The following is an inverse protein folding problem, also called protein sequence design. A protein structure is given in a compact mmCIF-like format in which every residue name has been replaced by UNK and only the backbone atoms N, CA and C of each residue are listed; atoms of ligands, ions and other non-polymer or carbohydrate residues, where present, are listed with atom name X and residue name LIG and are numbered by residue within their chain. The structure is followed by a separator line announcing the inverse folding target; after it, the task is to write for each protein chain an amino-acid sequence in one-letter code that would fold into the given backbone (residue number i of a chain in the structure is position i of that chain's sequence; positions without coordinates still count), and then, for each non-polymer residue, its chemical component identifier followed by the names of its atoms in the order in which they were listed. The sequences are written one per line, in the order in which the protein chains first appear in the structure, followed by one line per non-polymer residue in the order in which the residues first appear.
data_IF_109846805718
#
_entry.id   IF_109846805718
#
_cell.length_a   1.000
_cell.length_b   1.000
_cell.length_c   1.000
_cell.angle_alpha   90.00
_cell.angle_beta   90.00
_cell.angle_gamma   90.00
#
_symmetry.space_group_name_H-M   'P 1'
#
loop_
_entity.id
_entity.type
_entity.pdbx_description
1 polymer ?
#
# COMPACT_ATOMS: atom_id res chain seq x y z
N UNK A 1 -18.29 18.06 2.28
CA UNK A 1 -18.32 17.55 3.35
C UNK A 1 -18.25 15.56 2.95
N UNK A 2 -17.07 15.24 3.04
CA UNK A 2 -16.82 13.67 3.13
C UNK A 2 -17.41 13.26 4.77
N UNK A 3 -19.06 12.39 4.31
CA UNK A 3 -19.76 11.55 5.65
C UNK A 3 -18.37 10.89 6.05
N UNK A 4 -17.90 11.25 7.53
CA UNK A 4 -17.23 10.40 8.31
C UNK A 4 -17.45 9.11 8.03
N UNK A 5 -15.91 8.13 7.53
CA UNK A 5 -16.10 6.91 7.17
C UNK A 5 -16.85 6.07 8.34
N UNK A 6 -17.58 4.86 8.00
CA UNK A 6 -18.25 3.99 9.18
C UNK A 6 -17.59 3.58 9.84
N UNK A 7 -17.37 3.61 11.05
CA UNK A 7 -16.64 1.90 11.75
C UNK A 7 -16.79 0.89 11.08
N UNK A 8 -16.24 0.06 11.31
CA UNK A 8 -16.58 -1.84 10.58
C UNK A 8 -17.71 -2.20 11.68
N UNK A 9 -18.65 -2.62 11.45
CA UNK A 9 -19.90 -3.50 11.90
C UNK A 9 -19.43 -5.39 12.05
N UNK A 10 -19.62 -5.71 13.30
CA UNK A 10 -19.97 -7.07 13.71
C UNK A 10 -20.99 -7.79 13.65
N UNK A 11 -22.21 -6.91 13.13
CA UNK A 11 -23.75 -7.48 13.47
C UNK A 11 -24.17 -8.23 12.64
N UNK A 12 -24.76 -8.86 12.22
CA UNK A 12 -25.56 -9.76 11.95
C UNK A 12 -26.47 -9.04 10.94
N UNK A 13 -26.86 -9.21 9.80
CA UNK A 13 -27.89 -8.39 8.65
C UNK A 13 -27.68 -7.36 8.56
N UNK A 14 -26.11 -6.60 8.50
CA UNK A 14 -26.09 -5.00 8.31
C UNK A 14 -25.79 -5.20 6.36
N UNK A 15 -26.41 -4.29 5.79
CA UNK A 15 -26.35 -4.45 4.21
C UNK A 15 -24.96 -3.86 3.83
N UNK A 16 -24.26 -4.77 3.02
CA UNK A 16 -22.92 -4.35 2.16
C UNK A 16 -23.51 -2.74 1.34
N UNK A 17 -22.26 -1.91 1.43
CA UNK A 17 -22.66 -1.30 0.71
C UNK A 17 -22.04 -1.34 -0.92
N UNK A 18 -23.06 -0.43 -1.66
CA UNK A 18 -22.02 -0.64 -3.54
C UNK A 18 -21.46 0.83 -3.71
N UNK A 19 -20.47 0.53 -3.99
CA UNK A 19 -19.38 1.83 -4.26
C UNK A 19 -19.46 1.95 -5.83
N UNK A 20 -19.23 3.34 -5.84
CA UNK A 20 -18.88 4.25 -6.85
C UNK A 20 -17.86 5.04 -7.28
N UNK A 21 -16.88 4.76 -7.73
CA UNK A 21 -15.31 5.70 -7.59
C UNK A 21 -14.55 5.17 -6.64
N UNK A 22 -13.57 6.24 -5.72
CA UNK A 22 -13.16 5.91 -4.48
C UNK A 22 -13.57 6.06 -3.23
N UNK A 23 -13.62 5.08 -2.65
CA UNK A 23 -14.19 5.65 -0.26
C UNK A 23 -13.65 4.92 0.13
N UNK A 24 -13.40 5.54 1.27
CA UNK A 24 -13.35 4.70 2.53
C UNK A 24 -14.30 4.03 3.26
N UNK A 25 -14.21 2.90 3.40
CA UNK A 25 -15.46 1.75 4.02
C UNK A 25 -14.78 1.63 5.42
N UNK A 26 -15.76 1.46 6.19
CA UNK A 26 -15.86 0.56 7.96
C UNK A 26 -15.15 -1.41 7.21
N UNK A 27 -16.22 -1.87 6.53
CA UNK A 27 -16.34 -3.25 5.85
C UNK A 27 -17.21 -3.80 7.29
N UNK A 28 -17.59 -5.11 7.00
CA UNK A 28 -18.37 -5.74 8.18
C UNK A 28 -17.64 -7.12 8.05
N UNK A 29 -17.48 -7.35 9.51
CA UNK A 29 -16.64 -8.73 9.63
C UNK A 29 -17.88 -10.06 9.66
N UNK A 30 -16.95 -10.64 8.47
CA UNK A 30 -17.29 -11.71 8.53
C UNK A 30 -16.64 -13.32 8.83
N UNK A 31 -15.69 -12.92 9.19
CA UNK A 31 -14.86 -14.08 10.01
C UNK A 31 -13.47 -13.52 10.86
N UNK A 32 -13.83 -14.30 12.08
CA UNK A 32 -12.52 -14.37 13.46
C UNK A 32 -12.04 -15.46 13.76
N UNK A 33 -10.64 -15.30 14.30
CA UNK A 33 -10.78 -16.53 14.76
C UNK A 33 -10.47 -15.83 16.44
N UNK A 34 -10.13 -16.93 17.49
CA UNK A 34 -9.49 -16.63 18.76
C UNK A 34 -8.18 -15.80 18.27
N UNK A 35 -8.09 -14.97 19.30
CA UNK A 35 -6.38 -14.28 19.31
C UNK A 35 -5.55 -15.14 19.20
N UNK A 36 -4.71 -15.50 18.47
CA UNK A 36 -3.24 -16.16 19.08
C UNK A 36 -2.25 -15.59 19.74
N UNK A 37 -1.77 -16.62 20.48
CA UNK A 37 -1.06 -15.98 21.58
C UNK A 37 0.45 -16.45 21.51
N UNK A 38 1.38 -15.91 21.61
CA UNK A 38 2.91 -15.76 21.33
C UNK A 38 3.53 -15.47 22.59
N UNK A 39 3.93 -16.74 23.38
CA UNK A 39 4.86 -16.27 24.75
C UNK A 39 6.08 -15.79 24.76
N UNK A 40 7.27 -15.26 24.87
CA UNK A 40 8.29 -14.99 24.62
C UNK A 40 9.03 -14.81 26.33
N UNK A 41 9.89 -15.97 26.35
CA UNK A 41 10.76 -15.76 27.44
C UNK A 41 12.05 -15.21 27.23
N UNK A 42 12.65 -14.13 27.93
CA UNK A 42 14.16 -13.41 28.14
C UNK A 42 14.12 -13.83 29.27
N UNK A 43 15.53 -13.90 29.45
CA UNK A 43 16.69 -13.43 30.64
C UNK A 43 16.94 -11.79 30.76
N UNK A 44 16.60 -10.93 31.43
CA UNK A 44 16.70 -10.00 31.99
C UNK A 44 18.19 -10.48 32.90
N UNK A 45 19.43 -9.78 32.04
CA UNK A 45 20.30 -9.54 32.98
C UNK A 45 21.80 -10.80 32.88
N UNK A 46 22.67 -11.12 32.88
CA UNK A 46 23.49 -11.95 32.55
C UNK A 46 22.91 -13.24 33.08
N UNK A 47 24.13 -14.34 33.28
CA UNK A 47 23.83 -15.56 33.83
C UNK A 47 23.06 -15.58 34.86
N UNK A 48 22.26 -15.69 35.08
CA UNK A 48 21.58 -15.92 36.62
C UNK A 48 20.28 -14.59 36.74
N UNK A 49 20.11 -13.93 35.86
CA UNK A 49 18.93 -13.38 36.09
C UNK A 49 17.59 -13.59 35.75
N UNK A 50 16.46 -13.27 36.24
CA UNK A 50 14.79 -13.27 36.58
C UNK A 50 14.70 -13.93 34.83
N UNK A 51 13.94 -14.54 34.77
CA UNK A 51 12.56 -14.66 33.04
C UNK A 51 11.84 -13.90 33.61
N UNK A 52 11.73 -13.28 32.47
CA UNK A 52 10.54 -12.33 32.10
C UNK A 52 9.57 -13.21 30.80
N UNK A 53 8.43 -13.18 30.82
CA UNK A 53 7.99 -14.13 29.93
C UNK A 53 7.06 -12.67 29.49
N UNK A 54 7.27 -12.37 28.17
CA UNK A 54 5.91 -11.31 27.49
C UNK A 54 4.95 -12.22 26.83
N UNK A 55 3.78 -11.58 26.50
CA UNK A 55 2.97 -12.49 25.52
C UNK A 55 2.43 -11.03 24.84
N UNK A 56 2.59 -11.52 23.36
CA UNK A 56 2.20 -10.89 22.30
C UNK A 56 1.01 -11.86 21.89
N UNK A 57 -0.29 -11.00 21.29
CA UNK A 57 -1.60 -11.52 20.86
C UNK A 57 -1.78 -10.80 19.40
N UNK A 58 -2.36 -11.61 18.54
CA UNK A 58 -2.37 -11.60 17.21
C UNK A 58 -3.98 -11.86 16.87
N UNK A 59 -4.53 -10.90 15.94
CA UNK A 59 -6.02 -11.37 15.38
C UNK A 59 -5.96 -11.76 13.72
N UNK A 60 -6.50 -12.87 13.72
CA UNK A 60 -7.19 -13.42 12.40
C UNK A 60 -8.09 -12.95 11.99
N UNK A 61 -8.45 -12.21 11.05
CA UNK A 61 -10.28 -11.39 10.69
C UNK A 61 -10.60 -10.59 9.24
N UNK A 62 -11.61 -11.25 8.65
CA UNK A 62 -12.15 -10.80 7.38
C UNK A 62 -12.91 -10.49 7.19
N UNK A 63 -12.94 -9.25 6.89
CA UNK A 63 -14.23 -8.02 6.43
C UNK A 63 -14.92 -8.02 5.11
N UNK A 64 -15.92 -7.64 4.78
CA UNK A 64 -16.61 -7.63 3.58
C UNK A 64 -16.49 -6.52 3.39
N UNK A 65 -16.44 -5.54 2.23
CA UNK A 65 -16.31 -4.06 1.91
C UNK A 65 -17.32 -3.84 1.59
N UNK A 66 -17.59 -4.51 0.22
CA UNK A 66 -18.84 -3.73 -0.75
C UNK A 66 -19.37 -5.08 -1.45
N UNK A 67 -20.75 -5.03 -2.14
CA UNK A 67 -21.26 -5.31 -2.96
C UNK A 67 -20.69 -5.55 -4.44
N UNK A 68 -20.36 -6.05 -5.09
CA UNK A 68 -19.84 -6.49 -6.33
C UNK A 68 -18.19 -6.21 -6.93
N UNK A 69 -18.06 -6.46 -8.11
CA UNK A 69 -16.42 -6.65 -8.12
C UNK A 69 -15.87 -5.42 -8.38
N UNK A 70 -14.94 -4.84 -7.18
CA UNK A 70 -14.22 -3.08 -7.57
C UNK A 70 -12.53 -3.84 -7.80
N UNK A 71 -12.29 -2.31 -8.47
CA UNK A 71 -10.53 -2.82 -8.83
C UNK A 71 -9.88 -2.93 -7.95
N UNK A 72 -8.91 -2.77 -6.64
CA UNK A 72 -8.69 -2.68 -5.54
C UNK A 72 -9.02 -1.98 -4.45
N UNK A 73 -8.00 -2.33 -3.67
CA UNK A 73 -8.09 -1.42 -2.00
C UNK A 73 -6.54 -0.31 -2.20
N UNK A 74 -6.51 0.99 -1.40
CA UNK A 74 -5.16 1.18 -1.64
C UNK A 74 -4.25 1.42 -0.37
N UNK A 75 -5.59 2.00 0.35
CA UNK A 75 -4.87 2.97 1.88
C UNK A 75 -5.93 1.73 2.81
N UNK A 76 -5.23 1.37 3.70
CA UNK A 76 -5.76 0.91 4.73
C UNK A 76 -5.70 1.62 6.60
N UNK A 77 -6.54 1.65 7.24
CA UNK A 77 -6.27 2.52 8.66
C UNK A 77 -6.46 1.25 9.47
N UNK A 78 -5.88 1.60 10.81
CA UNK A 78 -6.41 0.92 12.09
C UNK A 78 -6.42 2.16 13.33
N UNK A 79 -7.90 2.12 13.69
CA UNK A 79 -8.22 3.23 14.72
C UNK A 79 -7.86 4.55 14.36
N UNK A 80 -7.94 4.86 12.81
CA UNK A 80 -7.36 6.03 11.94
C UNK A 80 -6.05 6.11 11.80
N UNK A 81 -5.07 5.28 12.34
CA UNK A 81 -3.59 5.53 11.65
C UNK A 81 -3.71 4.87 10.58
N UNK A 82 -2.81 5.02 9.86
CA UNK A 82 -2.75 4.69 8.43
C UNK A 82 -1.36 3.29 8.35
N UNK A 83 -1.59 1.94 7.71
CA UNK A 83 -1.16 1.09 8.20
C UNK A 83 0.07 1.06 6.57
N UNK A 84 1.22 0.99 7.05
CA UNK A 84 2.28 0.16 6.49
C UNK A 84 1.96 -1.09 6.19
N UNK A 85 1.36 -1.33 4.52
CA UNK A 85 1.01 -2.66 3.98
C UNK A 85 2.66 -3.42 4.19
N UNK A 86 3.84 -2.97 3.75
CA UNK A 86 4.53 -3.81 3.88
C UNK A 86 5.10 -4.87 5.27
N UNK A 87 4.62 -4.30 6.24
CA UNK A 87 4.12 -4.76 7.74
C UNK A 87 2.83 -5.52 7.93
N UNK A 88 1.80 -5.86 7.08
CA UNK A 88 0.62 -6.43 7.28
C UNK A 88 0.39 -7.02 6.26
N UNK A 89 0.10 -9.14 6.97
CA UNK A 89 -0.49 -9.51 5.93
C UNK A 89 -1.54 -9.54 5.92
N UNK A 90 -2.08 -8.81 4.57
CA UNK A 90 -2.94 -8.45 3.96
C UNK A 90 -3.90 -9.36 3.05
N UNK A 91 -4.68 -10.02 2.28
CA UNK A 91 -5.35 -10.41 1.29
C UNK A 91 -6.49 -9.46 0.56
N UNK A 92 -6.47 -9.53 -0.22
CA UNK A 92 -7.66 -8.72 -0.49
C UNK A 92 -7.78 -10.12 -2.12
N UNK A 93 -9.06 -9.61 -2.02
CA UNK A 93 -10.19 -10.66 -2.98
C UNK A 93 -11.36 -9.52 -3.55
N UNK A 94 -11.34 -9.16 -4.96
CA UNK A 94 -12.08 -8.49 -5.59
C UNK A 94 -13.92 -8.31 -5.58
N UNK A 95 -14.18 -9.26 -5.63
CA UNK A 95 -15.34 -9.81 -5.41
C UNK A 95 -15.76 -10.83 -6.88
N UNK A 96 -15.09 -11.01 -7.79
CA UNK A 96 -14.67 -11.79 -9.10
C UNK A 96 -15.84 -12.67 -8.75
N UNK A 97 -16.34 -13.30 -10.01
CA UNK A 97 -17.29 -14.45 -10.13
C UNK A 97 -16.15 -15.45 -10.07
N UNK A 98 -14.91 -15.51 -10.80
CA UNK A 98 -14.00 -16.39 -10.35
C UNK A 98 -13.49 -16.74 -9.24
N UNK A 99 -13.36 -16.08 -8.16
CA UNK A 99 -12.63 -15.71 -6.92
C UNK A 99 -12.75 -17.21 -5.93
N UNK A 100 -11.61 -17.55 -5.59
CA UNK A 100 -11.78 -18.45 -4.60
C UNK A 100 -11.50 -18.45 -3.12
N UNK A 101 -12.10 -19.47 -2.25
CA UNK A 101 -12.07 -19.26 -0.69
C UNK A 101 -10.72 -18.84 -0.27
N UNK A 102 -10.69 -18.03 0.87
CA UNK A 102 -9.12 -17.54 1.43
C UNK A 102 -8.62 -19.09 2.77
N UNK A 103 -7.26 -19.22 2.06
CA UNK A 103 -6.84 -20.75 2.15
C UNK A 103 -6.68 -20.40 3.81
N UNK A 104 -6.29 -19.49 4.62
CA UNK A 104 -6.27 -19.73 5.96
C UNK A 104 -7.54 -19.91 6.50
N UNK A 105 -8.73 -19.37 6.20
CA UNK A 105 -10.52 -18.98 6.46
C UNK A 105 -10.72 -20.88 6.23
N UNK A 106 -10.15 -21.21 4.66
CA UNK A 106 -10.59 -22.62 4.69
C UNK A 106 -9.57 -23.56 5.86
N UNK A 107 -8.40 -23.52 5.51
CA UNK A 107 -7.74 -24.11 6.67
C UNK A 107 -8.18 -24.56 8.21
N UNK A 108 -9.22 -23.38 8.53
CA UNK A 108 -9.86 -23.49 10.06
C UNK A 108 -11.08 -23.93 9.84
N UNK A 109 -11.62 -23.91 8.73
CA UNK A 109 -13.33 -24.55 8.57
C UNK A 109 -13.23 -25.45 7.57
N UNK A 110 -12.22 -25.89 7.26
CA UNK A 110 -12.15 -27.45 6.59
C UNK A 110 -12.71 -26.94 5.18
N UNK A 111 -12.06 -28.36 4.18
CA UNK A 111 -12.01 -27.91 2.53
C UNK A 111 -13.63 -28.06 2.18
N UNK A 112 -14.11 -27.62 1.41
CA UNK A 112 -15.49 -27.17 0.75
C UNK A 112 -16.81 -26.40 2.17
N UNK A 113 -16.16 -26.33 3.29
CA UNK A 113 -17.18 -25.26 4.07
C UNK A 113 -17.09 -24.11 4.14
N UNK A 114 -16.09 -23.58 3.18
CA UNK A 114 -15.50 -22.20 3.10
C UNK A 114 -16.39 -21.50 1.96
N UNK A 115 -16.88 -20.28 2.50
CA UNK A 115 -17.23 -19.72 0.49
C UNK A 115 -16.39 -18.38 0.13
N UNK A 116 -16.32 -18.68 -1.32
CA UNK A 116 -15.79 -17.69 -1.96
C UNK A 116 -16.16 -16.76 -1.88
N UNK A 117 -17.15 -16.29 -1.26
CA UNK A 117 -17.67 -14.45 -1.44
C UNK A 117 -17.68 -13.82 -2.89
N UNK A 118 -18.08 -14.59 -4.01
CA UNK A 118 -18.19 -14.50 -5.06
C UNK A 118 -19.37 -13.05 -5.02
N UNK A 119 -18.91 -12.43 -5.90
CA UNK A 119 -20.12 -10.94 -5.74
C UNK A 119 -19.77 -10.03 -4.70
N UNK A 120 -18.81 -10.22 -3.96
CA UNK A 120 -18.30 -9.70 -2.51
C UNK A 120 -16.87 -9.51 -2.62
N UNK A 121 -16.50 -8.04 -2.37
CA UNK A 121 -15.24 -7.41 -2.26
C UNK A 121 -14.97 -7.67 -0.74
N UNK A 122 -13.53 -8.61 -0.28
CA UNK A 122 -13.54 -8.40 1.22
C UNK A 122 -11.87 -8.63 1.30
N UNK A 123 -11.60 -8.65 2.73
CA UNK A 123 -10.35 -8.61 2.80
C UNK A 123 -9.93 -9.41 4.33
N UNK A 124 -8.34 -10.41 4.42
CA UNK A 124 -8.12 -11.04 5.46
C UNK A 124 -6.92 -10.29 5.66
N UNK A 125 -7.02 -10.16 6.85
CA UNK A 125 -6.13 -9.80 7.67
C UNK A 125 -5.34 -11.21 8.63
N UNK A 126 -4.39 -11.55 8.48
CA UNK A 126 -3.71 -12.18 9.18
C UNK A 126 -2.98 -12.16 9.80
N UNK A 127 -2.67 -12.54 11.21
CA UNK A 127 -1.87 -12.60 12.33
C UNK A 127 -1.59 -10.72 12.55
N UNK A 128 -2.35 -10.04 12.66
CA UNK A 128 -2.49 -8.24 13.06
C UNK A 128 -2.17 -8.37 14.09
N UNK A 129 -1.03 -7.84 14.67
CA UNK A 129 -0.65 -7.28 16.19
C UNK A 129 -1.54 -6.59 16.98
N UNK A 130 -1.97 -6.92 18.38
CA UNK A 130 -2.31 -5.99 18.98
C UNK A 130 -1.81 -5.58 20.12
N UNK A 131 -0.54 -5.39 20.53
CA UNK A 131 -0.26 -4.52 21.39
C UNK A 131 -0.13 -3.39 21.61
N UNK A 132 -0.07 -2.43 20.45
CA UNK A 132 -0.39 -1.04 19.97
C UNK A 132 -2.20 -0.52 19.98
N UNK A 133 -2.96 -1.69 20.39
CA UNK A 133 -4.23 -1.57 20.61
C UNK A 133 -5.19 -1.83 21.51
N UNK A 134 -3.96 -2.08 22.34
CA UNK A 134 -4.98 -2.82 23.58
C UNK A 134 -4.95 -4.09 23.88
N UNK A 135 -4.51 -4.57 23.26
CA UNK A 135 -4.85 -6.61 22.88
C UNK A 135 -6.36 -6.54 22.02
N UNK A 136 -7.26 -6.07 21.73
CA UNK A 136 -8.53 -5.91 20.36
C UNK A 136 -8.03 -5.54 19.58
N UNK A 137 -9.31 -6.07 18.71
CA UNK A 137 -8.96 -5.77 17.11
C UNK A 137 -9.53 -4.12 16.94
N UNK A 138 -8.55 -3.66 16.06
CA UNK A 138 -9.16 -2.28 16.67
C UNK A 138 -9.72 -1.50 15.10
N UNK A 139 -10.26 -0.40 15.19
CA UNK A 139 -11.09 -0.19 13.89
C UNK A 139 -10.47 -0.19 12.48
N UNK A 140 -10.65 -1.40 11.47
CA UNK A 140 -10.32 -1.37 10.07
C UNK A 140 -10.76 0.08 9.61
N UNK A 141 -10.33 0.57 8.84
CA UNK A 141 -11.18 1.39 7.35
C UNK A 141 -10.34 1.39 6.09
N UNK A 142 -11.20 0.66 4.85
CA UNK A 142 -10.48 0.43 3.72
C UNK A 142 -10.75 1.44 2.48
N UNK A 143 -9.95 1.86 1.79
CA UNK A 143 -9.78 2.86 0.75
C UNK A 143 -10.19 1.70 -0.22
N UNK A 144 -11.41 1.89 -1.01
CA UNK A 144 -11.79 0.69 -1.73
C UNK A 144 -11.81 1.80 -3.25
N UNK A 145 -11.81 1.09 -4.60
CA UNK A 145 -11.37 1.73 -5.64
C UNK A 145 -12.48 0.94 -6.47
N UNK A 146 -13.44 1.65 -7.18
CA UNK A 146 -14.38 0.61 -8.30
C UNK A 146 -14.55 1.56 -9.48
N UNK A 147 -14.12 1.38 -11.08
CA UNK A 147 -14.11 2.51 -11.63
C UNK A 147 -15.67 2.52 -12.28
N UNK A 148 -15.96 4.09 -12.22
CA UNK A 148 -17.07 4.17 -12.67
C UNK A 148 -17.29 4.65 -14.18
N UNK A 149 -17.97 3.87 -15.28
CA UNK A 149 -18.69 4.28 -16.44
C UNK A 149 -17.63 3.28 -17.16
N UNK A 150 -17.76 3.91 -18.54
CA UNK A 150 -16.97 2.98 -19.03
C UNK A 150 -15.19 3.49 -20.57
N UNK A 151 -15.40 4.63 -19.42
CA UNK A 151 -14.04 5.63 -20.34
C UNK A 151 -12.70 4.71 -19.58
N UNK A 152 -12.58 4.04 -18.56
CA UNK A 152 -11.54 3.93 -17.68
C UNK A 152 -11.05 2.19 -18.58
N UNK A 153 -11.89 1.21 -18.68
CA UNK A 153 -11.98 0.22 -19.34
C UNK A 153 -11.78 0.33 -20.63
N UNK A 154 -11.22 1.55 -21.48
CA UNK A 154 -10.68 1.63 -23.14
C UNK A 154 -9.63 2.35 -23.02
N UNK A 155 -9.16 2.88 -21.87
CA UNK A 155 -7.73 3.66 -22.11
C UNK A 155 -6.80 2.78 -22.16
N UNK A 156 -6.29 2.88 -23.50
CA UNK A 156 -5.00 2.08 -23.71
C UNK A 156 -3.37 2.30 -23.31
N UNK A 157 -3.82 3.88 -23.47
CA UNK A 157 -2.20 4.46 -23.25
C UNK A 157 -2.24 5.46 -22.67
N UNK A 158 -1.09 6.18 -21.67
CA UNK A 158 -1.40 6.80 -20.59
C UNK A 158 0.06 7.60 -21.08
N UNK A 159 0.08 9.10 -20.82
CA UNK A 159 1.58 9.82 -20.34
C UNK A 159 1.46 9.62 -18.86
N UNK A 160 2.48 9.12 -18.30
CA UNK A 160 3.07 9.01 -16.74
C UNK A 160 4.13 10.34 -16.70
N UNK A 161 3.80 11.32 -16.25
CA UNK A 161 4.67 12.34 -15.19
C UNK A 161 5.37 12.14 -14.29
N UNK A 162 6.34 11.77 -13.94
CA UNK A 162 7.02 11.52 -12.64
C UNK A 162 6.76 12.76 -11.71
N UNK A 163 6.94 12.35 -10.01
CA UNK A 163 6.86 13.30 -9.12
C UNK A 163 8.02 14.47 -9.44
N UNK A 164 7.94 15.20 -8.61
CA UNK A 164 8.65 16.56 -8.58
C UNK A 164 10.35 16.29 -7.85
N UNK A 165 10.82 14.88 -7.80
CA UNK A 165 12.18 14.32 -7.19
C UNK A 165 12.78 13.67 -9.16
N UNK A 166 14.27 13.87 -8.78
CA UNK A 166 15.03 13.16 -9.92
C UNK A 166 14.88 11.71 -9.85
N UNK A 167 14.06 11.12 -8.35
CA UNK A 167 14.23 9.60 -8.93
C UNK A 167 12.62 9.42 -8.17
N UNK A 168 11.87 10.24 -9.00
CA UNK A 168 10.27 9.98 -9.38
C UNK A 168 9.78 8.93 -10.57
N UNK A 169 10.87 8.87 -11.06
CA UNK A 169 10.49 7.24 -11.87
C UNK A 169 11.55 5.53 -10.99
N UNK A 170 11.76 5.65 -10.09
CA UNK A 170 12.30 4.93 -9.76
C UNK A 170 11.56 3.87 -8.69
N UNK A 171 11.57 2.66 -9.12
CA UNK A 171 10.35 1.54 -8.43
C UNK A 171 11.13 1.37 -6.89
N UNK A 172 12.27 1.49 -6.90
CA UNK A 172 12.89 1.22 -5.48
C UNK A 172 12.71 2.35 -4.52
N UNK A 173 12.29 2.18 -3.21
CA UNK A 173 12.79 3.51 -1.99
C UNK A 173 14.39 3.99 -2.99
N UNK A 174 14.34 5.53 -2.65
CA UNK A 174 15.83 5.96 -2.76
C UNK A 174 15.43 6.66 -1.35
N UNK A 175 16.19 6.48 -0.27
CA UNK A 175 16.32 7.52 0.94
C UNK A 175 17.55 8.42 1.44
N UNK A 176 17.54 9.30 1.05
CA UNK A 176 18.38 10.27 2.27
C UNK A 176 18.84 10.58 3.02
N UNK A 177 20.43 10.73 3.74
CA UNK A 177 20.39 11.09 5.35
C UNK A 177 21.14 12.27 5.54
N UNK A 178 20.07 13.52 5.85
CA UNK A 178 20.22 14.89 5.28
C UNK A 178 20.96 15.27 6.76
N UNK A 179 21.27 14.11 7.94
CA UNK A 179 21.68 14.39 9.44
C UNK A 179 22.11 13.23 9.93
N UNK A 180 22.96 13.28 10.73
CA UNK A 180 22.92 11.96 11.54
C UNK A 180 22.07 11.06 12.23
N UNK A 181 21.59 9.99 11.90
CA UNK A 181 20.58 9.61 12.77
C UNK A 181 19.17 9.85 12.13
N UNK A 182 19.05 10.76 10.87
CA UNK A 182 17.46 11.26 10.47
C UNK A 182 17.27 10.84 8.69
N UNK A 183 16.78 9.54 8.58
CA UNK A 183 16.60 9.37 7.23
C UNK A 183 14.81 9.80 6.40
N UNK A 184 15.62 9.86 5.53
CA UNK A 184 13.66 10.56 4.81
C UNK A 184 13.51 9.51 3.58
N UNK A 185 13.01 9.09 3.13
CA UNK A 185 12.36 8.98 1.98
C UNK A 185 12.59 9.56 0.73
N UNK A 186 12.88 9.77 -0.43
CA UNK A 186 12.67 10.90 -1.55
C UNK A 186 11.79 10.78 -2.80
N UNK A 187 11.43 9.43 -2.83
CA UNK A 187 9.99 9.11 -3.93
C UNK A 187 9.36 7.94 -3.19
N UNK A 188 8.63 7.84 -1.72
CA UNK A 188 7.58 6.89 -1.23
C UNK A 188 7.18 7.79 -0.05
N UNK A 189 6.29 8.85 -0.56
CA UNK A 189 4.89 9.30 0.25
C UNK A 189 3.31 8.49 0.67
N UNK A 190 3.92 7.43 -0.02
CA UNK A 190 2.36 6.33 0.02
C UNK A 190 2.64 5.43 1.72
N UNK A 191 2.19 4.16 1.79
CA UNK A 191 2.55 3.05 2.98
C UNK A 191 1.96 2.18 2.41
N UNK A 192 1.25 2.08 1.08
CA UNK A 192 0.81 1.02 0.42
C UNK A 192 1.69 0.68 -0.77
N UNK A 193 2.87 0.72 -1.35
CA UNK A 193 3.40 0.90 -2.07
C UNK A 193 4.79 0.78 -1.97
N UNK A 194 5.99 0.29 -2.80
CA UNK A 194 7.31 0.44 -1.64
C UNK A 194 7.59 1.84 -3.00
N UNK A 195 7.07 2.56 -3.49
CA UNK A 195 7.19 3.76 -3.77
C UNK A 195 6.23 4.25 -4.68
N UNK A 196 6.03 5.51 -4.85
CA UNK A 196 5.18 6.66 -5.63
C UNK A 196 4.89 6.12 -7.09
N UNK A 197 6.01 5.52 -7.72
CA UNK A 197 6.02 5.19 -8.95
C UNK A 197 5.15 4.21 -9.01
N UNK A 198 5.40 3.01 -7.75
CA UNK A 198 4.99 2.06 -7.94
C UNK A 198 3.22 1.75 -7.66
N UNK A 199 2.73 2.75 -6.78
CA UNK A 199 1.69 3.00 -6.45
C UNK A 199 0.62 4.00 -7.63
N UNK A 200 1.65 4.85 -8.53
CA UNK A 200 0.77 4.93 -9.46
C UNK A 200 0.74 4.11 -10.55
N UNK A 201 1.19 2.80 -10.74
CA UNK A 201 1.37 2.49 -11.53
C UNK A 201 -0.11 0.90 -11.19
N UNK A 202 0.28 0.65 -10.39
CA UNK A 202 -0.84 -0.60 -9.68
C UNK A 202 -1.51 0.11 -9.49
N UNK A 203 -2.22 1.46 -9.17
CA UNK A 203 -3.42 2.24 -9.34
C UNK A 203 -3.89 2.31 -10.98
N UNK A 204 -3.42 2.78 -11.64
CA UNK A 204 -3.77 3.08 -12.85
C UNK A 204 -3.45 1.25 -13.76
N UNK A 205 -3.21 0.00 -13.50
CA UNK A 205 -3.43 -1.04 -13.82
C UNK A 205 -5.13 -1.47 -13.12
N UNK A 206 -5.29 -1.28 -12.18
CA UNK A 206 -6.50 -1.46 -11.46
C UNK A 206 -7.49 -0.85 -12.19
N UNK A 207 -7.39 0.34 -12.60
CA UNK A 207 -8.38 1.45 -13.01
C UNK A 207 -8.75 0.73 -14.42
N UNK A 208 -7.51 0.87 -15.07
CA UNK A 208 -7.59 0.75 -16.77
C UNK A 208 -7.04 -0.81 -17.33
N UNK A 209 -7.90 -1.58 -16.97
CA UNK A 209 -7.53 -3.19 -17.20
C UNK A 209 -7.00 -3.03 -19.00
N UNK A 210 -7.69 -2.46 -19.57
CA UNK A 210 -7.27 -2.22 -21.38
C UNK A 210 -6.08 -1.79 -21.03
N UNK A 211 -5.51 -1.61 -20.73
CA UNK A 211 -4.15 -0.49 -20.82
C UNK A 211 -3.06 -1.65 -21.17
N UNK A 212 -2.12 -1.45 -22.12
CA UNK A 212 -1.18 -1.92 -23.02
C UNK A 212 0.38 -0.74 -22.92
N UNK A 213 -0.28 0.49 -22.80
CA UNK A 213 1.60 1.40 -22.90
C UNK A 213 1.07 2.33 -22.16
N UNK A 214 2.56 2.65 -21.51
CA UNK A 214 2.95 4.24 -20.80
C UNK A 214 3.99 4.92 -21.06
N UNK A 215 3.72 5.94 -21.64
CA UNK A 215 4.67 7.01 -21.91
C UNK A 215 5.27 7.50 -20.99
N UNK A 216 6.59 7.61 -20.46
CA UNK A 216 7.82 8.11 -19.53
C UNK A 216 7.65 9.26 -19.86
N UNK A 217 7.30 10.57 -19.15
CA UNK A 217 8.31 11.84 -19.44
C UNK A 217 9.23 12.50 -18.98
N UNK A 218 10.39 12.32 -19.36
CA UNK A 218 12.01 12.75 -18.57
C UNK A 218 11.83 14.00 -18.85
N UNK A 219 12.51 14.56 -17.62
CA UNK A 219 12.33 16.43 -17.75
C UNK A 219 14.00 16.61 -18.10
N UNK A 220 14.50 17.18 -18.89
CA UNK A 220 15.98 17.47 -18.87
C UNK A 220 15.71 19.69 -19.02
N UNK A 221 16.35 20.03 -18.38
CA UNK A 221 16.54 21.23 -17.90
C UNK A 221 17.70 22.04 -18.82
N UNK A 222 17.03 23.71 -19.22
CA UNK A 222 17.60 24.63 -20.18
C UNK A 222 18.17 25.82 -18.97
N UNK A 223 19.12 25.82 -19.25
CA UNK A 223 19.95 27.05 -18.46
C UNK A 223 19.96 28.62 -19.00
N UNK A 224 18.98 28.70 -20.33
CA UNK A 224 18.83 29.88 -20.63
C UNK A 224 17.61 30.16 -21.25
N UNK A 225 16.76 30.93 -21.52
CA UNK A 225 15.77 31.07 -22.35
C UNK A 225 15.74 31.13 -24.04
N UNK A 226 17.14 31.58 -24.16
CA UNK A 226 17.57 31.59 -25.57
C UNK A 226 18.26 30.62 -26.21
N UNK A 227 17.55 30.20 -27.26
CA UNK A 227 17.83 28.67 -27.76
C UNK A 227 19.53 28.67 -28.41
N UNK A 228 20.32 30.04 -29.02
CA UNK A 228 21.47 29.72 -29.24
C UNK A 228 22.37 29.69 -27.91
N UNK A 229 22.00 29.61 -26.92
CA UNK A 229 22.63 29.93 -25.51
C UNK A 229 22.46 29.11 -24.51
N UNK A 230 20.98 28.00 -25.38
CA UNK A 230 20.41 27.28 -24.21
C UNK A 230 21.26 26.03 -24.22
N UNK A 231 22.06 25.43 -23.10
CA UNK A 231 22.10 23.80 -22.80
C UNK A 231 21.34 22.91 -22.14
N UNK A 232 21.06 21.86 -22.43
CA UNK A 232 19.92 20.90 -22.53
C UNK A 232 20.94 20.24 -21.69
N UNK A 233 20.34 19.83 -20.12
CA UNK A 233 21.02 18.98 -19.38
C UNK A 233 20.26 18.00 -18.41
N UNK A 234 20.43 17.12 -17.72
CA UNK A 234 19.70 16.55 -16.95
C UNK A 234 20.15 17.63 -15.47
N UNK A 235 19.38 17.55 -14.70
CA UNK A 235 19.59 18.28 -13.23
C UNK A 235 19.41 17.13 -12.43
N UNK A 236 19.48 17.06 -10.72
CA UNK A 236 19.20 17.03 -9.99
C UNK A 236 18.69 18.35 -8.56
N UNK A 237 18.37 17.83 -7.58
CA UNK A 237 17.85 18.56 -6.46
C UNK A 237 19.29 18.94 -5.61
N UNK A 238 19.85 17.89 -5.70
CA UNK A 238 20.53 18.05 -4.35
C UNK A 238 22.17 17.46 -4.99
N UNK A 239 23.68 18.12 -4.17
CA UNK A 239 24.40 17.84 -4.69
C UNK A 239 25.45 16.79 -4.15
N UNK A 240 24.62 16.38 -2.96
CA UNK A 240 25.36 15.47 -1.98
C UNK A 240 24.69 14.06 -2.34
N UNK A 241 25.41 13.34 -2.89
CA UNK A 241 25.42 12.00 -3.23
C UNK A 241 25.79 11.36 -2.63
N UNK A 242 26.51 11.35 -1.30
CA UNK A 242 27.07 10.61 -0.36
C UNK A 242 25.80 10.36 1.11
N UNK A 243 25.02 11.54 0.42
CA UNK A 243 23.61 11.46 1.47
C UNK A 243 22.46 10.28 0.98
N UNK A 244 22.57 9.66 -0.10
CA UNK A 244 21.77 9.22 -0.84
C UNK A 244 21.91 7.54 -0.95
N UNK A 245 20.98 6.77 -0.78
CA UNK A 245 20.91 5.07 -0.78
C UNK A 245 21.35 4.71 -2.24
N UNK A 246 21.21 6.09 -3.32
CA UNK A 246 21.02 5.81 -4.78
C UNK A 246 21.68 6.50 -5.54
N UNK A 247 22.86 5.87 -6.23
CA UNK A 247 23.77 7.21 -7.37
C UNK A 247 22.93 7.38 -8.37
N UNK A 248 22.95 8.47 -8.62
CA UNK A 248 22.21 9.03 -9.58
C UNK A 248 23.24 9.15 -10.75
N UNK A 249 22.38 8.75 -11.88
CA UNK A 249 23.29 8.14 -13.01
C UNK A 249 22.60 8.89 -14.39
N UNK A 250 23.18 9.54 -15.37
CA UNK A 250 22.72 10.03 -16.73
C UNK A 250 22.76 8.55 -17.78
N UNK A 251 23.19 7.44 -17.34
CA UNK A 251 23.58 6.84 -18.03
C UNK A 251 24.77 5.64 -18.36
N UNK A 252 24.95 4.50 -19.12
CA UNK A 252 25.51 3.76 -18.52
C UNK A 252 27.15 4.07 -18.69
N UNK A 253 27.29 4.90 -19.49
CA UNK A 253 28.82 5.13 -19.98
C UNK A 253 29.50 6.19 -19.90
N UNK A 254 29.27 6.63 -18.86
CA UNK A 254 29.72 7.96 -18.26
C UNK A 254 29.73 8.62 -16.51
N UNK A 255 30.29 8.46 -15.52
CA UNK A 255 29.60 9.59 -13.96
C UNK A 255 30.18 10.89 -14.31
N UNK A 256 29.13 11.53 -15.04
CA UNK A 256 29.32 12.90 -14.99
C UNK A 256 28.26 13.66 -13.92
N UNK A 257 29.37 14.15 -13.22
CA UNK A 257 28.32 14.81 -11.66
C UNK A 257 27.42 15.24 -12.24
N UNK A 258 26.18 15.32 -12.15
CA UNK A 258 24.96 16.22 -12.70
C UNK A 258 25.23 18.11 -12.38
N UNK A 259 24.57 18.62 -12.96
CA UNK A 259 24.79 20.20 -12.92
C UNK A 259 23.58 20.37 -12.10
N UNK A 260 23.43 21.33 -11.67
CA UNK A 260 22.61 21.96 -10.71
C UNK A 260 21.71 22.77 -11.84
#
# INVERSE_FOLDING_TARGET
RLSGARPFSAEEGVPLPRLYGTARLGGVMIWATRFEEEARTERQGGKGGPRVTTYSYYANVGFALCEGEVAGIRRVWADGRELDLDQVELRFYPGSEGQGPDPLIESRQGGGNTPAYRGTAYVVVDRFPLADYGNRIPQFQFEVMRPVGSLAGRVRAVAMIPGSTEYGLSPSVVTRQPSPGEVSAENRHVLHAASDFVASLDELQALCPALEHVALVVTWFGDDLRAGHCTIRPKVSHHDAASLSQDWRVSVMASRSPSR
#
